data_IF_244329502056
#
_entry.id   IF_244329502056
#
_cell.length_a   1.000
_cell.length_b   1.000
_cell.length_c   1.000
_cell.angle_alpha   90.00
_cell.angle_beta   90.00
_cell.angle_gamma   90.00
#
_symmetry.space_group_name_H-M   'P 1'
#
loop_
_entity.id
_entity.type
_entity.pdbx_description
1 polymer ?
#
# COMPACT_ATOMS: atom_id res chain seq x y z
N UNK A 1 37.91 3.36 12.30
CA UNK A 1 37.57 3.01 10.72
C UNK A 1 36.10 3.56 10.83
N UNK A 2 35.50 4.37 10.51
CA UNK A 2 34.26 4.37 10.79
C UNK A 2 33.27 3.11 9.69
N UNK A 3 32.17 2.17 10.02
CA UNK A 3 31.72 1.64 9.26
C UNK A 3 30.22 2.54 8.46
N UNK A 4 30.92 3.24 7.14
CA UNK A 4 29.59 3.54 6.41
C UNK A 4 28.46 2.91 6.49
N UNK A 5 27.68 2.65 6.55
CA UNK A 5 26.08 2.31 6.55
C UNK A 5 26.14 2.12 4.77
N UNK A 6 25.76 1.24 3.98
CA UNK A 6 25.62 1.26 2.21
C UNK A 6 24.43 2.04 2.43
N UNK A 7 24.54 3.02 1.12
CA UNK A 7 23.37 3.12 0.52
C UNK A 7 21.96 2.48 1.01
N UNK A 8 20.45 3.02 1.23
CA UNK A 8 19.52 2.47 1.03
C UNK A 8 19.24 1.50 0.07
N UNK A 9 19.80 1.79 -1.43
CA UNK A 9 19.64 1.04 -3.10
C UNK A 9 20.46 0.25 -2.96
N UNK A 10 21.92 -0.08 -2.20
CA UNK A 10 23.09 -1.38 -1.94
C UNK A 10 22.22 -2.65 -1.31
N UNK A 11 21.45 -2.83 -0.82
CA UNK A 11 20.43 -4.45 -0.66
C UNK A 11 19.91 -4.66 -1.82
N UNK A 12 21.34 -5.23 -2.70
CA UNK A 12 21.27 -5.97 -4.14
C UNK A 12 20.67 -7.54 -3.38
N UNK A 13 19.29 -7.91 -4.00
CA UNK A 13 18.45 -9.11 -3.13
C UNK A 13 19.64 -10.33 -4.08
N UNK A 14 20.12 -10.44 -3.89
CA UNK A 14 21.43 -11.46 -4.49
C UNK A 14 20.55 -12.75 -5.44
N UNK A 15 19.63 -13.44 -4.49
CA UNK A 15 19.00 -14.69 -4.75
C UNK A 15 18.15 -14.47 -5.94
N UNK A 16 17.10 -12.72 -5.97
CA UNK A 16 16.45 -12.47 -7.22
C UNK A 16 17.21 -12.75 -7.95
N UNK A 17 18.52 -11.93 -8.68
CA UNK A 17 19.65 -11.81 -9.01
C UNK A 17 20.13 -12.56 -9.77
N UNK A 18 20.11 -13.64 -8.75
CA UNK A 18 20.72 -15.78 -9.49
C UNK A 18 19.34 -15.81 -10.24
N UNK A 19 18.07 -16.03 -9.59
CA UNK A 19 17.27 -16.33 -10.37
C UNK A 19 16.92 -15.85 -11.53
N UNK A 20 16.88 -14.50 -11.96
CA UNK A 20 16.68 -13.76 -13.38
C UNK A 20 17.73 -14.23 -14.51
N UNK A 21 18.81 -14.36 -13.39
CA UNK A 21 19.83 -14.96 -14.77
C UNK A 21 20.12 -16.23 -15.08
N UNK A 22 19.62 -17.04 -13.97
CA UNK A 22 19.23 -18.65 -14.44
C UNK A 22 17.67 -18.25 -14.94
N UNK A 23 16.99 -18.11 -15.03
CA UNK A 23 15.66 -18.44 -15.82
C UNK A 23 15.50 -18.07 -17.41
N UNK A 24 16.03 -16.21 -16.82
CA UNK A 24 15.36 -15.70 -18.22
C UNK A 24 16.07 -16.28 -19.63
N UNK A 25 17.14 -16.71 -19.94
CA UNK A 25 17.93 -17.19 -21.11
C UNK A 25 16.97 -18.52 -21.25
N UNK A 26 16.47 -19.12 -20.35
CA UNK A 26 15.19 -20.34 -20.74
C UNK A 26 14.41 -19.89 -21.53
N UNK A 27 14.02 -18.82 -20.50
CA UNK A 27 12.70 -18.22 -21.23
C UNK A 27 12.33 -17.62 -22.55
N UNK A 28 13.85 -17.23 -22.63
CA UNK A 28 14.17 -16.47 -24.16
C UNK A 28 13.91 -17.85 -25.16
N UNK A 29 14.74 -18.83 -24.67
CA UNK A 29 15.05 -20.26 -25.43
C UNK A 29 13.43 -20.44 -26.01
N UNK A 30 12.76 -20.47 -24.90
CA UNK A 30 11.24 -21.18 -25.44
C UNK A 30 10.31 -20.21 -25.79
N UNK A 31 10.77 -18.93 -26.00
CA UNK A 31 9.51 -18.13 -26.80
C UNK A 31 9.20 -18.52 -27.84
N UNK A 32 9.99 -19.00 -28.92
CA UNK A 32 9.97 -19.11 -30.30
C UNK A 32 9.15 -20.44 -30.18
N UNK A 33 8.64 -21.34 -29.50
CA UNK A 33 7.57 -22.56 -29.12
C UNK A 33 6.51 -22.06 -29.31
N UNK A 34 5.07 -22.84 -29.23
CA UNK A 34 3.92 -23.12 -28.88
C UNK A 34 3.63 -23.20 -27.53
N UNK A 35 2.06 -22.66 -26.94
CA UNK A 35 2.35 -22.38 -25.60
C UNK A 35 2.25 -23.95 -25.15
N UNK A 36 1.81 -25.38 -25.40
CA UNK A 36 2.10 -26.27 -24.67
C UNK A 36 3.45 -26.64 -24.23
N UNK A 37 4.10 -26.63 -25.62
CA UNK A 37 5.81 -26.51 -26.15
C UNK A 37 6.35 -25.98 -24.54
N UNK A 38 6.15 -24.39 -24.42
CA UNK A 38 6.81 -23.40 -23.50
C UNK A 38 6.26 -23.99 -22.05
N UNK A 39 4.91 -24.83 -22.02
CA UNK A 39 4.54 -25.15 -20.96
C UNK A 39 5.43 -26.68 -20.02
N UNK A 40 5.55 -27.83 -20.96
CA UNK A 40 6.05 -28.55 -20.91
C UNK A 40 7.76 -28.83 -21.25
N UNK A 41 8.08 -27.63 -21.87
CA UNK A 41 9.85 -28.14 -22.33
C UNK A 41 10.03 -28.66 -23.62
N UNK A 42 10.57 -28.28 -24.54
CA UNK A 42 11.30 -29.14 -25.87
C UNK A 42 12.46 -29.29 -25.81
N UNK A 43 12.64 -30.45 -25.83
CA UNK A 43 14.06 -31.56 -26.13
C UNK A 43 14.49 -31.22 -24.54
N UNK A 44 15.36 -30.46 -24.63
CA UNK A 44 16.68 -30.55 -23.56
C UNK A 44 16.04 -28.97 -22.67
N UNK A 45 15.04 -28.07 -22.96
CA UNK A 45 14.92 -26.82 -22.67
C UNK A 45 13.81 -27.26 -21.54
N UNK A 46 13.70 -27.25 -19.90
CA UNK A 46 12.39 -27.03 -19.49
C UNK A 46 11.21 -26.16 -19.69
N UNK A 47 10.16 -27.07 -19.25
CA UNK A 47 9.16 -25.90 -19.88
C UNK A 47 8.65 -25.21 -17.90
N UNK A 48 7.86 -24.19 -18.08
CA UNK A 48 7.82 -23.06 -16.79
C UNK A 48 7.46 -23.80 -15.90
N UNK A 49 6.18 -25.01 -16.06
CA UNK A 49 5.80 -25.84 -14.93
C UNK A 49 7.00 -26.88 -14.11
N UNK A 50 7.86 -27.16 -14.95
CA UNK A 50 9.22 -27.70 -14.15
C UNK A 50 9.83 -26.79 -13.57
N UNK A 51 10.30 -25.77 -14.17
CA UNK A 51 10.88 -24.63 -13.78
C UNK A 51 10.19 -23.80 -12.19
N UNK A 52 8.92 -23.83 -12.31
CA UNK A 52 8.14 -23.37 -11.23
C UNK A 52 8.22 -24.54 -10.03
N UNK A 53 8.39 -26.27 -10.24
CA UNK A 53 8.46 -26.85 -9.19
C UNK A 53 9.75 -26.97 -8.61
N UNK A 54 10.55 -27.13 -9.34
CA UNK A 54 12.36 -26.70 -9.18
C UNK A 54 12.25 -25.28 -8.66
N UNK A 55 11.78 -24.23 -8.75
CA UNK A 55 11.62 -22.92 -8.00
C UNK A 55 11.23 -22.89 -6.47
N UNK A 56 9.86 -23.52 -6.71
CA UNK A 56 9.37 -23.58 -5.15
C UNK A 56 9.87 -24.47 -3.83
N UNK A 57 10.93 -25.68 -5.03
CA UNK A 57 11.87 -26.39 -3.75
C UNK A 57 12.97 -25.63 -3.43
N UNK A 58 13.34 -24.51 -4.59
CA UNK A 58 14.76 -23.62 -3.80
C UNK A 58 14.26 -22.53 -2.78
N UNK A 59 13.21 -22.15 -3.20
CA UNK A 59 12.42 -21.17 -2.19
C UNK A 59 12.20 -21.88 -0.31
N UNK A 60 11.64 -22.90 -0.79
CA UNK A 60 11.29 -23.88 0.75
C UNK A 60 12.37 -23.97 1.34
N UNK A 61 13.48 -24.65 0.68
CA UNK A 61 15.19 -24.83 1.29
C UNK A 61 15.87 -23.38 1.81
N UNK A 62 15.64 -22.54 0.44
CA UNK A 62 16.16 -21.20 1.33
C UNK A 62 15.74 -20.13 2.58
N UNK A 63 14.28 -20.16 2.26
CA UNK A 63 13.85 -19.64 3.38
C UNK A 63 12.62 -20.84 4.54
N UNK A 64 13.40 -21.63 4.66
CA UNK A 64 12.79 -22.41 5.65
C UNK A 64 11.27 -21.72 6.12
N UNK A 65 10.41 -22.45 7.08
CA UNK A 65 9.47 -22.04 7.69
C UNK A 65 9.81 -22.83 8.89
N UNK A 66 10.27 -22.92 9.83
CA UNK A 66 10.61 -23.62 11.03
C UNK A 66 9.21 -24.12 11.71
N UNK A 67 7.89 -23.69 11.85
CA UNK A 67 6.80 -23.57 12.52
C UNK A 67 6.43 -25.16 11.91
N UNK A 68 5.45 -25.78 12.90
CA UNK A 68 5.14 -27.16 12.58
C UNK A 68 4.26 -27.00 11.30
N UNK A 69 3.74 -28.29 10.63
CA UNK A 69 3.43 -28.27 9.15
C UNK A 69 1.96 -27.36 9.37
N UNK A 70 1.07 -27.94 10.55
CA UNK A 70 -0.43 -26.95 10.17
C UNK A 70 0.14 -25.48 10.41
N UNK A 71 0.84 -24.95 10.89
CA UNK A 71 1.21 -23.30 11.15
C UNK A 71 2.10 -23.08 10.02
N UNK A 72 2.60 -23.22 9.18
CA UNK A 72 3.25 -22.61 8.02
C UNK A 72 2.83 -22.10 6.88
N UNK A 73 3.88 -20.68 7.03
CA UNK A 73 3.05 -19.75 6.29
C UNK A 73 3.67 -18.88 5.16
N UNK A 74 5.30 -19.85 4.91
CA UNK A 74 6.45 -19.16 4.10
C UNK A 74 6.37 -17.79 3.37
N UNK A 75 6.18 -17.15 4.70
CA UNK A 75 5.77 -15.44 3.95
C UNK A 75 6.91 -15.00 3.38
N UNK A 76 8.36 -15.25 3.87
CA UNK A 76 9.59 -14.45 3.30
C UNK A 76 9.60 -15.45 1.37
N UNK A 77 9.50 -16.93 1.40
CA UNK A 77 9.17 -17.22 0.14
C UNK A 77 7.80 -16.25 -0.52
N UNK A 78 7.19 -16.41 -0.07
CA UNK A 78 6.13 -15.32 -0.61
C UNK A 78 6.49 -14.27 -1.24
N UNK A 79 6.83 -13.58 -0.34
CA UNK A 79 7.57 -12.28 -0.57
C UNK A 79 9.01 -12.10 -1.85
N UNK A 80 9.34 -13.40 -1.88
CA UNK A 80 10.38 -13.58 -2.93
C UNK A 80 10.22 -13.78 -4.45
N UNK A 81 8.84 -14.72 -4.17
CA UNK A 81 7.85 -14.97 -5.42
C UNK A 81 8.23 -13.83 -6.40
N UNK A 82 6.90 -13.04 -5.19
CA UNK A 82 6.21 -11.44 -5.65
C UNK A 82 7.71 -10.74 -6.27
N UNK A 83 9.06 -10.31 -5.32
CA UNK A 83 10.24 -9.75 -6.22
C UNK A 83 10.22 -10.42 -7.56
N UNK A 84 10.59 -11.85 -7.40
CA UNK A 84 11.00 -12.58 -8.60
C UNK A 84 10.21 -12.42 -9.98
N UNK A 85 8.77 -12.10 -9.99
CA UNK A 85 7.68 -12.01 -11.09
C UNK A 85 7.93 -10.41 -11.32
N UNK A 86 8.50 -9.59 -9.96
CA UNK A 86 8.51 -8.29 -10.93
C UNK A 86 10.01 -7.93 -11.24
N UNK A 87 10.92 -8.82 -11.13
CA UNK A 87 12.26 -8.78 -11.73
C UNK A 87 12.50 -9.43 -13.06
N UNK A 88 11.79 -10.23 -13.33
CA UNK A 88 11.52 -11.17 -14.52
C UNK A 88 11.21 -10.40 -15.76
N UNK A 89 9.81 -9.30 -15.00
CA UNK A 89 8.82 -8.21 -16.77
C UNK A 89 10.03 -7.73 -16.56
N UNK A 90 10.90 -6.77 -15.58
CA UNK A 90 12.09 -5.76 -15.45
C UNK A 90 12.83 -6.40 -16.75
N UNK A 91 13.50 -7.29 -16.66
CA UNK A 91 15.00 -8.04 -17.03
C UNK A 91 14.44 -8.13 -18.51
N UNK A 92 13.17 -9.08 -18.51
CA UNK A 92 12.34 -8.83 -20.06
C UNK A 92 12.45 -7.96 -20.90
N UNK A 93 12.08 -6.83 -20.19
CA UNK A 93 11.75 -5.23 -21.22
C UNK A 93 13.52 -5.31 -21.57
N UNK A 94 14.29 -5.06 -20.79
CA UNK A 94 15.80 -4.43 -20.35
C UNK A 94 16.79 -4.94 -21.15
N UNK A 95 16.43 -6.43 -20.69
CA UNK A 95 18.31 -7.64 -21.11
C UNK A 95 18.00 -8.67 -21.91
N UNK A 96 16.71 -8.56 -22.75
CA UNK A 96 16.60 -9.62 -23.80
C UNK A 96 17.31 -8.93 -25.19
N UNK A 97 18.04 -10.07 -25.64
CA UNK A 97 18.79 -9.49 -27.05
C UNK A 97 17.90 -8.91 -28.36
N UNK A 98 16.70 -10.56 -28.33
CA UNK A 98 15.84 -10.03 -29.35
C UNK A 98 14.60 -9.22 -28.78
N UNK A 99 14.65 -8.16 -29.02
CA UNK A 99 13.31 -7.36 -29.02
C UNK A 99 11.90 -7.87 -29.18
N UNK A 100 12.03 -8.72 -30.12
CA UNK A 100 10.83 -9.33 -30.33
C UNK A 100 10.10 -10.40 -29.60
N UNK A 101 10.82 -11.12 -28.90
CA UNK A 101 10.69 -11.48 -27.64
C UNK A 101 10.36 -11.54 -26.49
N UNK A 102 10.27 -9.84 -26.19
CA UNK A 102 9.80 -9.29 -25.05
C UNK A 102 8.52 -9.44 -24.61
N UNK A 103 7.49 -9.89 -25.40
CA UNK A 103 5.93 -9.93 -25.10
C UNK A 103 6.01 -11.79 -24.97
N UNK A 104 6.39 -12.91 -26.10
CA UNK A 104 6.65 -14.15 -25.23
C UNK A 104 7.05 -14.48 -24.07
N UNK A 105 8.28 -13.80 -23.62
CA UNK A 105 8.65 -13.87 -22.30
C UNK A 105 8.11 -13.15 -21.35
N UNK A 106 7.34 -12.73 -21.45
CA UNK A 106 6.31 -11.80 -20.75
C UNK A 106 5.55 -12.51 -20.13
N UNK A 107 4.69 -13.46 -21.00
CA UNK A 107 3.95 -13.96 -21.25
C UNK A 107 4.53 -15.46 -20.03
N UNK A 108 5.63 -15.91 -20.75
CA UNK A 108 6.29 -17.07 -19.82
C UNK A 108 6.55 -17.13 -18.37
N UNK A 109 7.12 -15.87 -18.17
CA UNK A 109 6.88 -15.53 -17.12
C UNK A 109 5.78 -15.44 -16.02
N UNK A 110 5.31 -14.92 -16.84
CA UNK A 110 3.55 -14.51 -16.23
C UNK A 110 3.14 -16.10 -15.97
N UNK A 111 2.85 -16.73 -16.54
CA UNK A 111 3.03 -18.33 -16.87
C UNK A 111 3.52 -19.21 -15.26
N UNK A 112 4.70 -18.65 -15.76
CA UNK A 112 5.86 -19.56 -14.39
C UNK A 112 5.50 -18.68 -13.01
N UNK A 113 5.24 -17.78 -13.19
CA UNK A 113 5.22 -17.20 -12.19
C UNK A 113 3.78 -17.53 -11.25
N UNK A 114 2.36 -17.60 -12.23
CA UNK A 114 1.17 -18.39 -11.64
C UNK A 114 1.34 -19.87 -10.86
N UNK A 115 2.33 -20.80 -11.74
CA UNK A 115 2.04 -21.93 -11.45
C UNK A 115 3.20 -22.08 -10.27
N UNK A 116 4.10 -21.03 -9.93
CA UNK A 116 5.59 -21.06 -8.62
C UNK A 116 3.95 -21.01 -7.68
N UNK A 117 3.01 -19.42 -7.85
CA UNK A 117 1.79 -19.07 -6.63
C UNK A 117 1.33 -20.27 -6.44
N UNK A 118 1.00 -20.95 -7.21
CA UNK A 118 -0.42 -21.78 -7.12
C UNK A 118 0.49 -23.35 -6.03
N UNK A 119 1.88 -23.12 -6.39
CA UNK A 119 2.24 -24.21 -5.25
C UNK A 119 2.74 -23.70 -3.74
N UNK A 120 2.16 -22.55 -3.40
CA UNK A 120 1.83 -22.28 -2.61
C UNK A 120 0.42 -21.41 -1.87
N UNK A 121 -0.36 -21.80 -2.80
CA UNK A 121 -1.82 -21.26 -2.57
C UNK A 121 -2.20 -22.09 -1.46
N UNK A 122 -1.75 -23.10 -0.83
CA UNK A 122 -2.73 -23.78 0.70
C UNK A 122 -1.95 -22.68 1.91
N UNK A 123 -0.51 -22.61 1.60
CA UNK A 123 -0.08 -21.20 2.69
C UNK A 123 -0.74 -19.87 2.56
N UNK A 124 -0.67 -19.66 2.09
CA UNK A 124 -1.62 -18.50 1.66
C UNK A 124 -3.24 -18.48 2.07
N UNK A 125 -4.22 -19.39 1.21
CA UNK A 125 -5.07 -19.68 2.09
C UNK A 125 -5.55 -19.67 3.82
N UNK A 126 -4.56 -20.81 4.19
CA UNK A 126 -4.43 -20.50 5.65
C UNK A 126 -4.08 -19.09 6.25
N UNK A 127 -2.89 -18.39 5.52
CA UNK A 127 -3.10 -17.08 6.63
C UNK A 127 -3.92 -15.73 6.37
N UNK A 128 -4.72 -16.04 4.84
CA UNK A 128 -5.93 -15.37 4.91
C UNK A 128 -6.86 -15.47 6.22
N UNK A 129 -7.34 -16.97 6.09
CA UNK A 129 -8.24 -17.56 6.96
C UNK A 129 -7.48 -16.76 8.46
N UNK A 130 -6.33 -17.10 8.91
CA UNK A 130 -6.09 -16.78 10.21
C UNK A 130 -5.98 -15.28 10.69
N UNK A 131 -6.26 -14.58 9.17
CA UNK A 131 -6.04 -12.87 9.40
C UNK A 131 -7.64 -12.74 9.23
N UNK A 132 -8.12 -13.53 8.78
CA UNK A 132 -10.05 -13.02 8.54
C UNK A 132 -9.99 -13.18 10.21
N UNK A 133 -9.91 -14.50 10.83
CA UNK A 133 -10.39 -14.39 12.40
C UNK A 133 -10.36 -13.74 13.38
N UNK A 134 -8.91 -13.15 12.99
CA UNK A 134 -8.26 -12.39 14.24
C UNK A 134 -8.81 -11.03 13.84
N UNK A 135 -9.00 -10.51 12.37
CA UNK A 135 -10.15 -9.38 12.38
C UNK A 135 -11.13 -9.71 12.81
N UNK A 136 -11.93 -10.60 12.78
CA UNK A 136 -13.43 -10.37 13.85
C UNK A 136 -13.14 -10.61 14.66
N UNK A 137 -12.33 -11.15 15.37
CA UNK A 137 -12.04 -11.25 16.97
C UNK A 137 -11.52 -9.99 17.52
N UNK A 138 -10.81 -9.19 16.67
CA UNK A 138 -10.80 -7.71 17.08
C UNK A 138 -12.31 -6.55 16.52
N UNK A 139 -13.05 -7.08 16.57
CA UNK A 139 -14.02 -6.07 15.91
C UNK A 139 -15.02 -6.54 17.18
N UNK A 140 -15.20 -7.59 18.09
CA UNK A 140 -15.91 -7.96 19.21
C UNK A 140 -15.94 -6.57 19.75
N UNK A 141 -16.69 -6.67 20.86
CA UNK A 141 -16.92 -5.34 21.38
C UNK A 141 -16.01 -4.84 22.49
N UNK A 142 -15.81 -5.99 22.97
CA UNK A 142 -14.61 -6.50 24.56
C UNK A 142 -13.37 -6.09 23.66
N UNK A 143 -12.80 -5.90 22.43
CA UNK A 143 -11.49 -6.59 22.13
C UNK A 143 -11.41 -4.55 21.38
N UNK A 144 -12.25 -3.84 21.25
CA UNK A 144 -12.25 -2.71 20.92
C UNK A 144 -11.25 -1.75 21.74
N UNK A 145 -10.87 -0.86 20.71
CA UNK A 145 -9.43 0.19 21.18
C UNK A 145 -10.26 1.60 21.29
N UNK A 146 -10.33 2.08 22.05
CA UNK A 146 -10.48 3.30 22.61
C UNK A 146 -9.56 4.43 21.70
N UNK A 147 -10.10 5.47 21.18
CA UNK A 147 -8.86 6.28 20.43
C UNK A 147 -9.65 7.65 20.91
N UNK A 148 -8.33 8.71 21.61
CA UNK A 148 -8.48 10.34 21.54
C UNK A 148 -7.81 10.97 20.48
N UNK A 149 -8.37 11.70 19.76
CA UNK A 149 -7.56 12.60 18.80
C UNK A 149 -7.58 13.56 19.07
N UNK A 150 -7.29 14.18 20.81
CA UNK A 150 -7.66 15.60 20.91
C UNK A 150 -6.46 16.12 20.64
N UNK A 151 -5.43 15.51 21.32
CA UNK A 151 -3.82 16.17 21.61
C UNK A 151 -3.46 16.51 20.18
N UNK A 152 -3.29 15.16 19.21
CA UNK A 152 -3.14 15.04 18.18
C UNK A 152 -3.38 16.33 16.61
N UNK A 153 -5.00 16.37 17.35
CA UNK A 153 -5.75 17.34 16.47
C UNK A 153 -5.22 18.84 16.65
N UNK A 154 -5.13 19.03 17.97
CA UNK A 154 -4.62 19.96 18.48
C UNK A 154 -2.76 20.50 17.70
N UNK A 155 -2.39 19.57 17.77
CA UNK A 155 -0.85 19.46 17.46
C UNK A 155 -0.61 19.76 15.97
N UNK A 156 -1.26 18.99 14.73
CA UNK A 156 -1.80 19.12 13.65
C UNK A 156 -2.37 20.66 13.52
N UNK A 157 -3.44 21.10 13.98
CA UNK A 157 -4.04 22.52 13.72
C UNK A 157 -2.80 23.21 13.64
N UNK A 158 -2.58 23.32 14.94
CA UNK A 158 -1.01 24.27 15.22
C UNK A 158 -0.10 24.32 13.86
N UNK A 159 0.25 22.77 13.93
CA UNK A 159 1.80 22.80 12.56
C UNK A 159 0.93 23.03 11.41
N UNK A 160 -0.09 23.42 10.82
CA UNK A 160 -0.83 23.63 9.66
C UNK A 160 -1.04 25.45 9.61
N UNK A 161 -1.23 25.56 10.76
CA UNK A 161 -1.42 27.09 11.19
C UNK A 161 0.07 27.75 11.10
N UNK A 162 1.41 26.97 11.39
CA UNK A 162 2.69 27.60 11.36
C UNK A 162 2.85 27.39 9.67
N UNK A 163 2.60 26.32 9.14
CA UNK A 163 2.65 26.90 7.18
C UNK A 163 2.03 27.71 6.67
N UNK A 164 0.66 28.25 7.53
CA UNK A 164 0.01 29.44 6.86
C UNK A 164 0.52 30.74 7.24
N UNK A 165 1.03 30.53 8.31
CA UNK A 165 1.70 32.24 8.83
C UNK A 165 3.43 31.95 8.00
N UNK A 166 3.18 31.17 6.82
CA UNK A 166 4.87 31.06 6.39
C UNK A 166 5.98 30.40 6.94
N UNK A 167 6.12 30.32 8.31
CA UNK A 167 6.78 29.55 9.30
C UNK A 167 7.51 28.04 8.60
N UNK A 168 8.50 27.56 9.19
CA UNK A 168 9.14 26.00 8.73
C UNK A 168 9.13 24.85 9.60
N UNK A 169 8.01 24.37 9.98
CA UNK A 169 7.48 23.30 10.66
C UNK A 169 8.43 22.21 10.29
N UNK A 170 8.54 21.42 10.84
CA UNK A 170 9.29 19.85 10.85
C UNK A 170 8.08 19.17 8.91
N UNK A 171 8.23 19.27 8.18
CA UNK A 171 7.50 18.40 6.60
C UNK A 171 6.83 16.92 7.41
N UNK A 172 7.75 16.23 8.63
CA UNK A 172 6.77 15.10 8.75
C UNK A 172 5.95 14.97 9.65
N UNK A 173 5.89 16.26 10.30
CA UNK A 173 4.72 16.57 11.72
C UNK A 173 3.67 17.21 10.15
N UNK A 174 3.86 18.52 9.19
CA UNK A 174 3.06 18.44 8.29
C UNK A 174 2.45 17.35 7.56
N UNK A 175 3.44 16.27 7.08
CA UNK A 175 2.86 15.01 6.28
C UNK A 175 2.36 14.45 7.65
N UNK A 176 2.40 14.21 8.73
CA UNK A 176 1.73 13.61 9.64
C UNK A 176 -0.31 14.27 9.96
N UNK A 177 0.20 15.87 9.90
CA UNK A 177 -1.69 16.36 10.38
C UNK A 177 -1.84 16.65 8.88
N UNK A 178 -1.37 16.20 7.52
CA UNK A 178 -2.22 16.29 6.25
C UNK A 178 -3.17 14.74 6.46
N UNK A 179 -2.14 13.88 6.54
CA UNK A 179 -2.63 12.71 6.65
C UNK A 179 -3.75 12.28 7.77
N UNK A 180 -3.65 12.79 9.06
CA UNK A 180 -5.16 12.38 10.03
C UNK A 180 -6.03 13.86 9.66
N UNK A 181 -5.95 14.89 9.22
CA UNK A 181 -7.28 15.83 8.47
C UNK A 181 -7.90 15.04 7.70
N UNK A 182 -7.21 14.35 6.65
CA UNK A 182 -8.21 13.78 5.38
C UNK A 182 -8.37 12.30 5.06
N UNK A 183 -7.67 11.70 6.25
CA UNK A 183 -7.16 10.21 6.22
C UNK A 183 -7.18 9.40 4.74
N UNK A 184 -5.85 10.51 3.84
CA UNK A 184 -5.28 10.19 2.39
C UNK A 184 -4.13 9.37 3.03
N UNK A 185 -3.88 8.22 2.12
CA UNK A 185 -2.75 7.50 2.09
C UNK A 185 -1.04 7.95 2.18
N UNK A 186 -0.27 7.50 2.66
CA UNK A 186 1.20 7.66 2.33
C UNK A 186 1.40 8.22 1.04
N UNK A 187 1.20 7.19 -0.18
CA UNK A 187 1.54 7.37 -1.12
C UNK A 187 0.22 8.33 -2.16
N UNK A 188 -0.64 8.80 -1.27
CA UNK A 188 -1.38 10.01 -1.91
C UNK A 188 -0.77 11.23 -1.95
N UNK A 189 -0.90 11.74 -0.41
CA UNK A 189 0.08 12.38 -0.09
C UNK A 189 1.23 12.79 -0.47
N UNK A 190 2.51 11.90 -0.71
CA UNK A 190 3.57 11.90 -1.01
C UNK A 190 3.66 12.07 -2.79
N UNK A 191 2.44 11.70 -3.49
CA UNK A 191 2.94 11.83 -4.47
C UNK A 191 1.50 11.97 -5.52
N UNK A 192 0.28 11.33 -5.62
CA UNK A 192 -0.76 11.11 -6.23
C UNK A 192 -2.04 12.61 -6.16
N UNK A 193 -2.31 13.05 -4.94
CA UNK A 193 -3.29 13.77 -4.35
C UNK A 193 -3.40 15.26 -4.47
N UNK A 194 -4.19 15.76 -4.90
CA UNK A 194 -4.64 17.06 -4.97
C UNK A 194 -5.58 17.68 -4.73
N UNK A 195 -5.39 18.57 -4.02
CA UNK A 195 -6.71 18.88 -2.94
C UNK A 195 -7.05 20.31 -3.15
N UNK A 196 -8.85 21.09 -3.85
CA UNK A 196 -8.99 22.25 -3.54
C UNK A 196 -10.20 22.13 -2.80
N UNK A 197 -10.27 23.51 -2.27
CA UNK A 197 -10.92 23.60 -1.10
C UNK A 197 -12.30 23.97 -2.14
N UNK A 198 -13.45 23.44 -1.27
CA UNK A 198 -14.96 23.20 -1.64
C UNK A 198 -15.84 23.79 -0.48
N UNK A 199 -15.66 23.92 0.57
CA UNK A 199 -15.96 24.26 1.77
C UNK A 199 -15.04 24.82 3.04
N UNK A 200 -15.63 25.52 4.07
CA UNK A 200 -14.62 25.55 5.22
C UNK A 200 -13.87 24.21 5.43
N UNK A 201 -14.51 23.06 5.64
CA UNK A 201 -14.15 21.81 6.29
C UNK A 201 -14.31 20.25 4.75
N UNK A 202 -14.43 21.28 3.82
CA UNK A 202 -15.00 20.08 2.54
C UNK A 202 -13.75 20.27 1.40
N UNK A 203 -13.14 19.40 0.64
CA UNK A 203 -12.12 19.10 -0.21
C UNK A 203 -12.52 18.41 -1.24
N UNK A 204 -12.29 18.76 -2.97
CA UNK A 204 -12.20 18.30 -3.66
C UNK A 204 -10.83 17.25 -3.89
N UNK A 205 -10.66 16.16 -3.51
CA UNK A 205 -9.83 15.39 -3.55
C UNK A 205 -9.49 14.69 -5.22
N UNK A 206 -8.70 14.81 -5.61
CA UNK A 206 -7.97 13.42 -7.19
C UNK A 206 -6.54 12.84 -7.07
N UNK A 207 -6.58 11.77 -7.47
CA UNK A 207 -5.46 11.12 -6.82
C UNK A 207 -5.47 9.48 -6.26
N UNK A 208 -6.80 9.11 -5.85
CA UNK A 208 -7.01 8.07 -5.43
C UNK A 208 -6.11 6.42 -5.71
N UNK A 209 -4.75 5.89 -4.95
CA UNK A 209 -4.74 5.00 -4.99
C UNK A 209 -5.67 3.58 -4.62
N UNK A 210 -4.68 2.50 -4.89
CA UNK A 210 -5.31 0.94 -4.92
C UNK A 210 -6.67 0.86 -5.63
N UNK A 211 -5.93 0.89 -6.97
CA UNK A 211 -7.08 0.70 -7.95
C UNK A 211 -6.59 0.23 -9.34
N UNK A 212 -5.75 -0.46 -9.70
CA UNK A 212 -4.91 -0.22 -10.82
C UNK A 212 -5.71 -0.78 -12.13
N UNK A 213 -5.66 0.01 -12.71
CA UNK A 213 -6.68 0.46 -14.37
C UNK A 213 -8.08 -0.10 -13.79
N UNK A 214 -8.84 0.41 -12.92
CA UNK A 214 -9.86 0.60 -12.38
C UNK A 214 -10.39 1.87 -12.51
N UNK A 215 -11.44 1.65 -13.56
CA UNK A 215 -12.25 3.03 -14.01
C UNK A 215 -13.77 2.70 -13.45
N UNK A 216 -13.98 3.94 -12.98
CA UNK A 216 -15.44 4.28 -12.64
C UNK A 216 -16.18 4.57 -13.90
N UNK A 217 -17.40 4.54 -13.31
CA UNK A 217 -18.50 4.85 -14.17
C UNK A 217 -19.01 5.72 -13.88
N UNK A 218 -18.28 6.86 -14.59
CA UNK A 218 -19.51 8.48 -14.03
C UNK A 218 -20.10 9.07 -15.07
N UNK A 219 -21.44 9.04 -14.82
CA UNK A 219 -22.63 8.74 -16.39
C UNK A 219 -22.45 7.75 -17.68
N UNK A 220 -21.92 8.26 -18.83
CA UNK A 220 -21.69 6.98 -19.66
C UNK A 220 -20.07 7.15 -19.88
N UNK A 221 -19.09 8.27 -19.00
CA UNK A 221 -17.63 8.00 -19.34
C UNK A 221 -17.62 6.87 -18.41
N UNK A 222 -15.95 5.90 -18.95
CA UNK A 222 -15.50 5.18 -17.68
C UNK A 222 -14.25 6.15 -17.48
N UNK A 223 -14.22 6.34 -16.59
CA UNK A 223 -12.94 7.34 -16.05
C UNK A 223 -11.60 6.57 -15.05
N UNK A 224 -9.94 6.49 -15.54
CA UNK A 224 -9.21 6.02 -14.40
C UNK A 224 -9.62 6.66 -13.24
N UNK A 225 -9.66 5.88 -11.98
CA UNK A 225 -10.13 5.79 -10.27
C UNK A 225 -9.37 7.12 -9.69
N UNK A 226 -7.92 7.73 -10.60
CA UNK A 226 -7.05 8.40 -10.18
C UNK A 226 -7.36 9.75 -10.58
N UNK A 227 -8.36 9.77 -11.59
CA UNK A 227 -8.94 11.24 -12.34
C UNK A 227 -10.01 11.75 -11.84
N UNK A 228 -10.66 10.36 -11.02
CA UNK A 228 -11.85 10.91 -10.37
C UNK A 228 -11.85 11.65 -9.61
N UNK A 229 -12.86 13.19 -9.44
CA UNK A 229 -12.91 13.19 -8.13
C UNK A 229 -13.85 13.33 -6.70
N UNK A 230 -13.18 13.38 -5.45
CA UNK A 230 -13.91 12.95 -4.59
C UNK A 230 -13.98 14.20 -3.82
N UNK A 231 -15.47 14.47 -3.60
CA UNK A 231 -15.57 15.25 -2.45
C UNK A 231 -15.57 14.44 -0.95
N UNK A 232 -14.24 15.25 -0.12
CA UNK A 232 -14.54 14.75 0.92
C UNK A 232 -13.97 15.83 2.04
N UNK A 233 -14.84 15.10 3.65
CA UNK A 233 -14.78 16.10 4.91
C UNK A 233 -13.16 16.32 5.13
N UNK A 234 -12.88 17.15 6.01
CA UNK A 234 -11.80 16.90 6.55
C UNK A 234 -11.90 18.03 8.12
N UNK A 235 -11.21 17.08 8.51
CA UNK A 235 -11.10 17.60 10.82
C UNK A 235 -10.49 18.60 11.03
N UNK A 236 -9.52 19.23 10.12
CA UNK A 236 -9.08 21.09 10.01
C UNK A 236 -9.74 21.85 8.96
N UNK A 237 -9.70 22.78 8.58
CA UNK A 237 -10.27 23.80 8.08
C UNK A 237 -9.50 23.43 6.67
N UNK A 238 -10.36 23.41 5.64
CA UNK A 238 -9.66 22.95 4.05
C UNK A 238 -8.79 23.65 3.82
N UNK A 239 -8.61 24.88 4.23
CA UNK A 239 -7.26 25.49 3.62
C UNK A 239 -6.33 25.40 4.40
N UNK A 240 -5.89 25.38 5.22
CA UNK A 240 -4.81 24.50 6.04
C UNK A 240 -4.37 23.78 5.41
N UNK A 241 -5.34 22.43 5.44
CA UNK A 241 -5.20 21.12 4.76
C UNK A 241 -4.59 21.24 3.13
N UNK A 242 -4.85 22.17 2.20
CA UNK A 242 -4.40 22.39 1.06
C UNK A 242 -2.97 22.84 0.94
N UNK A 243 -3.04 24.26 2.42
CA UNK A 243 -1.92 24.52 2.32
C UNK A 243 -0.69 23.44 2.39
N UNK A 244 -0.91 22.71 3.54
CA UNK A 244 -0.13 21.92 4.15
C UNK A 244 0.60 20.96 3.12
N UNK A 245 -0.46 20.50 2.08
CA UNK A 245 -0.35 19.82 0.98
C UNK A 245 0.81 20.77 0.16
N UNK A 246 0.36 21.56 -0.69
CA UNK A 246 1.41 22.71 -1.18
C UNK A 246 2.93 22.95 -0.59
N UNK A 247 2.65 22.87 0.95
CA UNK A 247 4.26 23.25 1.86
C UNK A 247 5.02 21.78 1.40
N UNK A 248 4.50 20.78 1.24
CA UNK A 248 5.14 19.33 1.05
C UNK A 248 5.75 19.34 -0.42
N UNK A 249 4.92 19.95 -1.48
CA UNK A 249 5.26 19.92 -2.82
C UNK A 249 6.87 20.77 -2.38
N UNK A 250 6.70 22.30 -2.02
CA UNK A 250 7.64 23.15 -1.98
C UNK A 250 8.67 22.60 -1.36
N UNK A 251 8.90 22.02 -0.26
CA UNK A 251 10.04 21.40 0.02
C UNK A 251 10.35 19.96 -0.60
N UNK A 252 10.16 19.80 -1.77
CA UNK A 252 10.63 18.23 -2.46
C UNK A 252 10.02 16.85 -1.39
N UNK A 253 8.96 17.32 -0.32
CA UNK A 253 8.64 16.36 0.47
C UNK A 253 7.49 15.56 -0.77
N UNK A 254 7.14 15.41 -1.69
CA UNK A 254 6.28 14.94 -2.86
C UNK A 254 7.06 14.48 -4.11
N UNK A 255 6.71 12.75 -4.70
CA UNK A 255 7.37 12.64 -5.85
C UNK A 255 6.28 13.43 -7.21
N UNK A 256 6.65 12.87 -8.21
CA UNK A 256 5.89 13.67 -9.03
C UNK A 256 4.77 12.67 -9.48
N UNK A 257 3.64 13.51 -9.73
CA UNK A 257 2.46 13.06 -9.87
C UNK A 257 2.28 12.01 -10.57
N UNK A 258 3.03 11.43 -11.49
CA UNK A 258 2.52 10.18 -12.22
C UNK A 258 3.31 9.21 -11.81
N UNK A 259 4.46 9.19 -10.85
CA UNK A 259 5.36 8.10 -10.87
C UNK A 259 4.73 7.06 -10.06
N UNK A 260 5.55 5.92 -9.56
CA UNK A 260 5.30 4.98 -9.05
C UNK A 260 4.84 5.39 -7.34
N UNK A 261 3.71 4.98 -6.96
CA UNK A 261 3.65 5.64 -5.66
C UNK A 261 4.18 4.57 -4.69
N UNK A 262 4.61 3.65 -5.31
CA UNK A 262 5.40 2.68 -4.09
C UNK A 262 6.41 2.81 -4.34
N UNK A 263 7.38 3.74 -4.89
CA UNK A 263 8.55 4.51 -3.96
C UNK A 263 8.63 5.39 -3.09
N UNK A 264 7.42 5.63 -2.63
CA UNK A 264 6.66 6.84 -1.09
C UNK A 264 6.95 5.46 -0.28
N UNK A 265 7.07 4.29 0.08
CA UNK A 265 7.33 3.50 0.92
C UNK A 265 8.80 2.95 1.10
N UNK A 266 9.33 3.14 0.34
CA UNK A 266 10.62 2.68 0.01
C UNK A 266 11.92 4.57 0.31
N UNK A 267 10.95 5.51 0.48
CA UNK A 267 11.45 6.72 0.72
C UNK A 267 11.39 7.25 1.91
N UNK A 268 10.02 7.00 2.60
CA UNK A 268 9.38 7.98 3.49
C UNK A 268 8.91 7.32 5.08
N UNK A 269 8.62 5.32 4.11
CA UNK A 269 7.97 5.13 5.28
C UNK A 269 8.44 4.76 6.38
N UNK A 270 9.88 4.84 6.84
CA UNK A 270 10.10 4.70 7.83
C UNK A 270 10.24 5.46 9.24
N UNK A 271 10.99 6.87 8.49
CA UNK A 271 10.80 8.24 9.17
C UNK A 271 9.85 8.35 9.94
N UNK A 272 9.17 8.27 8.49
CA UNK A 272 7.06 8.53 9.37
C UNK A 272 6.57 7.91 9.68
N UNK A 273 6.76 6.81 10.12
CA UNK A 273 6.07 5.76 11.22
C UNK A 273 6.85 5.78 12.60
N UNK A 274 8.29 6.13 12.59
CA UNK A 274 9.04 6.34 13.78
C UNK A 274 8.32 7.87 14.15
N UNK A 275 8.14 8.58 13.21
CA UNK A 275 7.30 10.16 14.06
C UNK A 275 6.20 10.04 14.63
N UNK A 276 5.23 9.10 13.73
CA UNK A 276 3.97 8.64 14.33
C UNK A 276 3.94 7.85 15.59
N UNK A 277 5.28 7.47 16.16
CA UNK A 277 5.05 6.96 17.82
C UNK A 277 4.93 8.04 18.52
N UNK A 278 4.94 9.66 18.56
CA UNK A 278 4.88 10.63 19.57
C UNK A 278 3.37 11.13 19.19
N UNK A 279 2.62 10.10 18.22
CA UNK A 279 1.21 10.64 18.26
C UNK A 279 0.42 10.06 18.49
N UNK A 280 -0.03 10.72 20.03
CA UNK A 280 -1.12 10.09 21.08
C UNK A 280 -2.61 9.86 20.16
N UNK A 281 -3.08 8.68 19.35
CA UNK A 281 -4.62 8.65 19.33
C UNK A 281 -4.82 7.01 19.62
N UNK A 282 -3.86 6.30 19.40
CA UNK A 282 -3.29 4.90 19.53
C UNK A 282 -2.58 4.04 20.62
N UNK A 283 -2.90 3.55 20.99
CA UNK A 283 -1.94 2.60 22.17
C UNK A 283 -0.63 3.04 21.61
N UNK A 284 0.53 2.92 22.00
CA UNK A 284 1.94 3.17 21.85
C UNK A 284 2.58 1.80 20.54
N UNK A 285 1.82 0.83 20.83
CA UNK A 285 2.57 -0.22 19.87
C UNK A 285 1.65 -0.70 19.14
N UNK A 286 0.46 -0.01 18.62
CA UNK A 286 -0.31 0.26 17.52
C UNK A 286 -0.41 1.38 16.39
N UNK A 287 0.63 2.43 16.79
CA UNK A 287 0.89 3.87 16.28
C UNK A 287 1.93 3.47 14.62
N UNK A 288 0.86 3.34 14.09
CA UNK A 288 1.64 3.60 12.97
C UNK A 288 0.91 4.32 11.59
N UNK A 289 1.95 4.79 10.46
CA UNK A 289 0.90 5.88 9.50
C UNK A 289 -0.48 5.51 9.10
N UNK A 290 -0.40 4.81 8.73
CA UNK A 290 -1.80 3.97 7.91
C UNK A 290 -3.04 4.62 8.88
N UNK A 291 -2.64 3.74 10.17
CA UNK A 291 -3.70 4.23 11.19
C UNK A 291 -3.96 5.61 11.38
N UNK A 292 -3.95 6.55 11.14
CA UNK A 292 -4.50 7.83 10.73
C UNK A 292 -5.65 7.86 9.93
N UNK A 293 -5.83 7.19 8.68
CA UNK A 293 -6.95 7.04 7.99
C UNK A 293 -8.07 6.25 8.94
N UNK A 294 -7.62 5.21 9.90
CA UNK A 294 -8.76 4.68 10.75
C UNK A 294 -8.88 5.96 11.68
N UNK A 295 -8.07 6.81 12.90
CA UNK A 295 -8.93 8.02 13.47
C UNK A 295 -9.71 8.92 12.84
N UNK A 296 -9.56 9.53 11.19
CA UNK A 296 -10.04 9.98 10.64
C UNK A 296 -11.12 9.49 10.62
N UNK A 297 -11.08 8.26 9.40
CA UNK A 297 -12.68 7.65 9.20
C UNK A 297 -13.97 7.88 10.53
N UNK A 298 -13.41 7.50 11.58
CA UNK A 298 -14.05 7.11 12.82
C UNK A 298 -13.95 8.77 13.60
N UNK A 299 -13.54 9.44 13.55
CA UNK A 299 -13.81 11.00 13.48
C UNK A 299 -14.77 11.20 12.94
N UNK A 300 -14.57 11.17 11.28
CA UNK A 300 -15.91 11.53 10.22
C UNK A 300 -17.02 10.53 10.71
N UNK A 301 -17.21 9.71 10.99
CA UNK A 301 -18.76 9.25 11.54
C UNK A 301 -19.43 9.76 12.99
N UNK A 302 -18.21 9.88 13.94
CA UNK A 302 -18.81 10.63 14.72
C UNK A 302 -19.57 12.39 14.86
N UNK A 303 -19.14 12.91 13.31
CA UNK A 303 -19.08 14.33 13.07
C UNK A 303 -20.89 14.13 12.66
N UNK A 304 -20.98 13.27 11.52
CA UNK A 304 -22.13 12.62 10.60
C UNK A 304 -22.86 11.88 11.42
N UNK A 305 -24.24 12.89 12.03
CA UNK A 305 -24.85 12.05 12.99
C UNK A 305 -26.03 11.45 12.04
N UNK A 306 -26.09 11.00 10.98
CA UNK A 306 -26.86 10.34 9.67
C UNK A 306 -26.14 9.26 10.13
N UNK A 307 -25.13 8.47 10.12
CA UNK A 307 -23.91 7.72 9.92
C UNK A 307 -24.20 6.55 11.10
N UNK A 308 -24.81 5.78 10.77
CA UNK A 308 -24.50 4.76 11.84
C UNK A 308 -22.95 4.17 12.31
N UNK A 309 -22.63 4.25 13.57
CA UNK A 309 -21.11 3.69 13.86
C UNK A 309 -20.43 2.67 13.67
N UNK A 310 -21.69 1.41 13.39
CA UNK A 310 -21.01 0.08 13.49
C UNK A 310 -22.12 -0.28 12.00
N UNK A 311 -22.59 0.27 11.05
CA UNK A 311 -22.95 0.24 9.68
C UNK A 311 -22.42 1.05 8.61
N UNK A 312 -20.79 2.12 8.82
CA UNK A 312 -20.97 3.05 8.04
C UNK A 312 -20.08 2.24 6.37
N UNK A 313 -20.22 1.09 5.91
CA UNK A 313 -19.52 0.52 4.74
C UNK A 313 -20.13 1.99 3.54
N UNK A 314 -21.23 2.35 3.21
CA UNK A 314 -21.45 3.21 2.08
C UNK A 314 -20.64 4.28 2.40
N UNK A 315 -20.63 5.04 3.50
CA UNK A 315 -20.33 6.34 4.08
C UNK A 315 -18.88 6.04 4.04
N UNK A 316 -17.95 4.94 3.95
CA UNK A 316 -16.41 4.95 4.42
C UNK A 316 -16.11 4.44 2.62
N UNK A 317 -16.71 4.18 1.63
CA UNK A 317 -16.60 3.79 0.36
C UNK A 317 -16.55 5.49 -0.10
N UNK A 318 -17.43 5.79 -0.10
CA UNK A 318 -17.58 7.73 -0.37
C UNK A 318 -16.05 8.41 0.40
N UNK A 319 -16.31 8.59 1.39
CA UNK A 319 -14.89 9.32 2.10
C UNK A 319 -13.72 8.79 1.88
N UNK A 320 -13.16 7.41 1.92
CA UNK A 320 -12.14 6.94 1.61
C UNK A 320 -11.60 6.72 -0.08
N UNK A 321 -13.12 6.55 -0.49
CA UNK A 321 -12.45 6.02 -2.27
C UNK A 321 -11.86 4.82 -2.11
N UNK A 322 -12.34 3.82 -0.88
CA UNK A 322 -11.73 2.73 -0.86
C UNK A 322 -13.15 1.52 -1.20
N UNK A 323 -13.29 0.48 -2.02
CA UNK A 323 -14.32 -0.42 -2.26
C UNK A 323 -13.74 -1.96 -1.68
N UNK A 324 -12.77 -1.97 -0.70
CA UNK A 324 -12.46 -3.41 -0.02
C UNK A 324 -12.78 -3.11 1.24
N UNK A 325 -13.77 -3.78 1.45
CA UNK A 325 -15.00 -3.87 3.02
C UNK A 325 -14.05 -4.81 3.87
N UNK A 326 -13.52 -5.48 3.24
CA UNK A 326 -11.99 -5.75 4.16
C UNK A 326 -11.38 -4.99 5.23
N UNK A 327 -10.84 -4.43 4.19
CA UNK A 327 -10.06 -3.15 5.30
C UNK A 327 -11.04 -2.14 5.66
N UNK A 328 -11.90 -1.29 4.98
CA UNK A 328 -13.29 -0.80 5.97
C UNK A 328 -13.68 -1.74 7.02
N UNK A 329 -14.33 -2.28 7.10
CA UNK A 329 -14.10 -2.94 8.64
C UNK A 329 -13.16 -3.53 9.19
N UNK A 330 -11.91 -3.23 9.15
CA UNK A 330 -11.01 -3.93 10.29
C UNK A 330 -11.10 -2.39 10.89
N UNK A 331 -11.79 -1.11 10.67
CA UNK A 331 -11.61 0.02 10.92
C UNK A 331 -12.96 0.16 12.46
N UNK A 332 -14.02 -0.73 11.93
CA UNK A 332 -14.65 -1.37 13.20
C UNK A 332 -13.94 -1.17 14.90
N UNK A 333 -12.58 -1.67 14.64
CA UNK A 333 -11.63 -2.28 15.99
C UNK A 333 -11.89 -0.67 16.62
N UNK A 334 -11.64 0.33 16.49
CA UNK A 334 -11.48 1.65 16.85
C UNK A 334 -13.02 2.43 17.14
N UNK A 335 -13.04 2.79 18.29
CA UNK A 335 -14.24 4.09 19.01
C UNK A 335 -13.42 5.11 19.45
N UNK A 336 -14.25 6.24 18.88
CA UNK A 336 -14.05 7.55 19.73
C UNK A 336 -13.84 8.02 21.48
N UNK A 337 -13.04 7.73 21.98
CA UNK A 337 -13.13 8.41 23.27
C UNK A 337 -14.57 9.55 24.02
N UNK A 338 -15.31 9.14 24.53
CA UNK A 338 -16.21 10.50 24.74
C UNK A 338 -16.02 11.54 25.12
N UNK A 339 -16.06 12.80 24.72
CA UNK A 339 -15.56 14.19 24.62
C UNK A 339 -14.06 14.14 23.86
N UNK A 340 -13.80 13.23 23.11
CA UNK A 340 -12.96 13.37 22.58
C UNK A 340 -12.94 14.39 21.38
N UNK A 341 -12.23 15.05 21.14
CA UNK A 341 -12.26 16.39 20.30
C UNK A 341 -11.82 15.97 18.39
N UNK A 342 -13.07 16.14 17.37
CA UNK A 342 -12.86 14.90 16.43
C UNK A 342 -13.11 16.02 14.84
N UNK A 343 -13.43 17.65 15.15
CA UNK A 343 -12.93 18.30 14.55
C UNK A 343 -12.42 19.67 14.84
N UNK A 344 -11.82 20.81 14.18
CA UNK A 344 -10.92 21.73 14.89
C UNK A 344 -11.18 23.03 13.42
#
# INVERSE_FOLDING_TARGET
MSRQAKSPDEFENTFIDEQVAYLLPIFEALAPYKLNQRKKGVGDIPGWERLAAQEARILKATYPDEQPEAERQYNTALRQITSLKKALKLAAKTELKDPALVNPVITIATHFGNALSYLFSEYKERQNARYREKVTERRQKENRVQIDLTNSLKFAHRILTEVAEGKDPNWIDVSCSVALATGRRMGEIHCSATFEELAEYEIAFRGQLKGKDRKVKIGDKQIPLRKVTFCIPTLLSAELVCMGLNYLETKGKRLDRNEDAERVNLRWAKVLNLAVKDWDIFPEGERTYHKFRAAYLRACIVNDTSVDPYDFRDYAKQVLGDDDETTIDAYKRYEIKPGTLTKL
#
